data_IF_282430373715
#
_entry.id   IF_282430373715
#
_cell.length_a   1.000
_cell.length_b   1.000
_cell.length_c   1.000
_cell.angle_alpha   90.00
_cell.angle_beta   90.00
_cell.angle_gamma   90.00
#
_symmetry.space_group_name_H-M   'P 1'
#
loop_
_entity.id
_entity.type
_entity.pdbx_description
1 polymer ?
#
# COMPACT_ATOMS: atom_id res chain seq x y z
N UNK A 1 -27.91 -22.35 -15.62
CA UNK A 1 -28.45 -21.85 -13.71
C UNK A 1 -27.27 -22.01 -12.85
N UNK A 2 -26.22 -21.23 -12.61
CA UNK A 2 -25.12 -21.16 -11.59
C UNK A 2 -24.93 -20.17 -11.15
N UNK A 3 -25.06 -19.18 -11.44
CA UNK A 3 -24.40 -17.91 -10.72
C UNK A 3 -25.40 -17.27 -9.78
N UNK A 4 -26.70 -17.95 -9.45
CA UNK A 4 -28.29 -17.34 -8.71
C UNK A 4 -27.49 -18.03 -7.15
N UNK A 5 -26.71 -18.98 -6.82
CA UNK A 5 -26.64 -19.83 -5.49
C UNK A 5 -25.59 -19.33 -5.05
N UNK A 6 -24.60 -18.50 -5.55
CA UNK A 6 -23.10 -17.83 -5.19
C UNK A 6 -23.69 -16.51 -4.93
N UNK A 7 -24.79 -15.81 -5.17
CA UNK A 7 -25.06 -14.30 -5.13
C UNK A 7 -26.02 -14.46 -4.40
N UNK A 8 -26.65 -15.29 -3.35
CA UNK A 8 -27.61 -15.49 -2.61
C UNK A 8 -27.33 -13.97 -1.61
N UNK A 9 -28.47 -13.00 -1.11
CA UNK A 9 -28.66 -11.88 -0.06
C UNK A 9 -28.31 -12.59 1.34
N UNK A 10 -27.31 -12.55 2.16
CA UNK A 10 -26.86 -12.35 3.52
C UNK A 10 -27.15 -11.53 4.26
N UNK A 11 -26.97 -11.63 5.96
CA UNK A 11 -26.95 -10.33 7.02
C UNK A 11 -25.91 -9.42 6.73
N UNK A 12 -24.45 -10.25 6.18
CA UNK A 12 -23.32 -9.90 6.04
C UNK A 12 -23.08 -9.42 4.17
N UNK A 13 -23.47 -10.04 3.39
CA UNK A 13 -22.71 -9.51 2.53
C UNK A 13 -23.60 -8.58 0.97
N UNK A 14 -24.90 -8.07 2.43
CA UNK A 14 -25.56 -6.66 1.34
C UNK A 14 -24.93 -5.79 0.19
N UNK A 15 -23.42 -5.51 0.72
CA UNK A 15 -23.01 -4.02 0.26
C UNK A 15 -22.45 -4.92 -1.81
N UNK A 16 -21.85 -6.09 -1.03
CA UNK A 16 -21.32 -6.84 -2.38
C UNK A 16 -22.48 -7.53 -3.26
N UNK A 17 -23.39 -8.01 -3.08
CA UNK A 17 -24.75 -8.39 -2.92
C UNK A 17 -25.67 -7.19 -3.99
N UNK A 18 -25.66 -6.01 -3.82
CA UNK A 18 -26.02 -4.64 -3.94
C UNK A 18 -25.59 -4.41 -5.37
N UNK A 19 -23.99 -4.63 -5.45
CA UNK A 19 -22.99 -4.75 -6.71
C UNK A 19 -23.37 -5.78 -7.32
N UNK A 20 -23.35 -7.09 -6.93
CA UNK A 20 -23.50 -8.04 -7.72
C UNK A 20 -25.31 -8.09 -8.75
N UNK A 21 -25.56 -7.53 -8.24
CA UNK A 21 -27.43 -7.64 -8.76
C UNK A 21 -27.73 -5.96 -9.49
N UNK A 22 -26.44 -5.63 -9.04
CA UNK A 22 -26.34 -3.67 -10.37
C UNK A 22 -25.57 -4.05 -11.51
N UNK A 23 -24.90 -4.99 -10.96
CA UNK A 23 -24.29 -5.75 -12.94
C UNK A 23 -24.88 -6.83 -13.49
N UNK A 24 -25.86 -8.05 -13.33
CA UNK A 24 -26.55 -8.49 -13.42
C UNK A 24 -27.98 -7.46 -14.14
N UNK A 25 -28.36 -6.71 -13.42
CA UNK A 25 -29.53 -5.91 -14.15
C UNK A 25 -29.01 -4.91 -14.98
N UNK A 26 -27.73 -4.47 -15.31
CA UNK A 26 -26.68 -3.70 -16.47
C UNK A 26 -26.46 -4.62 -17.45
N UNK A 27 -26.21 -5.88 -17.72
CA UNK A 27 -26.08 -6.62 -18.44
C UNK A 27 -27.59 -6.89 -19.01
N UNK A 28 -28.55 -7.43 -18.39
CA UNK A 28 -29.94 -7.39 -19.22
C UNK A 28 -30.87 -6.38 -19.44
N UNK A 29 -30.43 -4.81 -19.34
CA UNK A 29 -30.40 -4.02 -19.59
C UNK A 29 -31.43 -3.13 -18.96
N UNK A 30 -32.09 -4.12 -17.45
CA UNK A 30 -33.35 -3.41 -17.26
C UNK A 30 -33.03 -2.68 -15.87
N UNK A 31 -32.01 -2.08 -15.56
CA UNK A 31 -30.90 -1.20 -14.57
C UNK A 31 -32.19 0.19 -14.36
N UNK A 32 -32.02 0.57 -15.37
CA UNK A 32 -32.78 1.47 -15.20
C UNK A 32 -33.99 1.97 -14.21
N UNK A 33 -34.73 1.12 -14.29
CA UNK A 33 -36.62 1.11 -13.64
C UNK A 33 -36.26 1.55 -11.65
N UNK A 34 -34.88 1.14 -11.43
CA UNK A 34 -34.22 1.39 -10.40
C UNK A 34 -33.84 2.74 -9.77
N UNK A 35 -33.88 3.63 -10.67
CA UNK A 35 -33.78 4.98 -11.08
C UNK A 35 -34.54 5.87 -11.56
N UNK A 36 -35.06 5.25 -12.30
CA UNK A 36 -36.48 6.34 -13.47
C UNK A 36 -37.81 5.91 -12.85
N UNK A 37 -38.20 6.74 -12.35
CA UNK A 37 -39.68 6.37 -11.97
C UNK A 37 -40.47 6.19 -12.95
N UNK A 38 -41.91 5.31 -12.43
CA UNK A 38 -42.69 4.83 -12.93
C UNK A 38 -43.38 5.61 -14.17
N UNK A 39 -43.17 5.70 -15.21
CA UNK A 39 -44.43 6.40 -16.48
C UNK A 39 -45.69 6.31 -15.86
N UNK A 40 -46.70 7.67 -15.92
CA UNK A 40 -47.82 7.51 -15.51
C UNK A 40 -48.66 6.57 -16.28
N UNK A 41 -49.46 6.29 -15.89
CA UNK A 41 -50.46 5.28 -16.66
C UNK A 41 -51.14 6.45 -18.18
N UNK A 42 -50.86 5.33 -19.18
CA UNK A 42 -51.32 5.79 -20.47
C UNK A 42 -53.13 6.14 -20.71
N UNK A 43 -53.99 6.80 -21.00
CA UNK A 43 -54.87 7.20 -21.06
C UNK A 43 -55.27 6.71 -23.34
N UNK A 44 -56.51 7.17 -23.30
CA UNK A 44 -57.05 7.01 -24.65
C UNK A 44 -56.07 8.03 -25.81
N UNK A 45 -56.00 8.77 -25.26
CA UNK A 45 -55.43 9.91 -25.99
C UNK A 45 -53.73 10.27 -26.16
N UNK A 46 -53.10 9.07 -25.23
CA UNK A 46 -51.78 8.60 -25.54
C UNK A 46 -51.41 8.06 -26.76
N UNK A 47 -50.09 8.81 -27.12
CA UNK A 47 -49.37 8.15 -28.10
C UNK A 47 -49.22 6.45 -28.25
N UNK A 48 -48.77 5.63 -29.79
CA UNK A 48 -48.66 4.72 -29.60
C UNK A 48 -47.08 4.20 -28.89
N UNK A 49 -46.23 4.82 -29.48
CA UNK A 49 -44.86 5.09 -29.12
C UNK A 49 -45.02 5.23 -27.31
N UNK A 50 -45.67 6.13 -26.73
CA UNK A 50 -45.74 6.15 -25.40
C UNK A 50 -46.44 4.71 -24.50
N UNK A 51 -47.16 4.04 -24.91
CA UNK A 51 -47.84 3.36 -24.75
C UNK A 51 -46.62 1.89 -24.64
N UNK A 52 -45.98 1.68 -25.94
CA UNK A 52 -44.96 1.12 -25.82
C UNK A 52 -43.69 1.10 -24.60
N UNK A 53 -43.02 2.30 -24.66
CA UNK A 53 -42.64 2.79 -23.42
C UNK A 53 -42.94 2.38 -22.16
N UNK A 54 -44.14 2.50 -21.79
CA UNK A 54 -44.89 2.43 -20.67
C UNK A 54 -44.83 1.06 -20.14
N UNK A 55 -45.04 0.06 -21.37
CA UNK A 55 -45.06 -1.24 -21.01
C UNK A 55 -43.34 -1.99 -21.41
N UNK A 56 -42.85 -1.44 -22.00
CA UNK A 56 -41.06 -1.73 -21.93
C UNK A 56 -40.36 -1.16 -20.22
N UNK A 57 -41.11 0.24 -19.99
CA UNK A 57 -40.74 0.26 -18.76
C UNK A 57 -40.94 -1.17 -18.18
N UNK A 58 -42.16 -1.34 -17.81
CA UNK A 58 -43.05 -2.07 -16.41
C UNK A 58 -42.74 -3.50 -16.73
N UNK A 59 -42.41 -4.19 -18.19
CA UNK A 59 -42.03 -5.35 -18.12
C UNK A 59 -40.05 -5.74 -17.86
N UNK A 60 -39.09 -4.35 -17.96
CA UNK A 60 -38.29 -4.42 -17.42
C UNK A 60 -38.49 -4.10 -15.72
N UNK A 61 -38.99 -3.66 -15.21
CA UNK A 61 -39.16 -3.65 -13.92
C UNK A 61 -39.89 -4.96 -13.47
N UNK A 62 -40.74 -5.71 -13.93
CA UNK A 62 -40.92 -7.11 -13.63
C UNK A 62 -39.89 -7.78 -13.97
N UNK A 63 -39.41 -7.74 -14.23
CA UNK A 63 -37.86 -8.50 -14.60
C UNK A 63 -36.72 -8.43 -13.38
N UNK A 64 -36.79 -6.79 -13.22
CA UNK A 64 -35.61 -6.58 -12.30
C UNK A 64 -35.95 -6.97 -10.59
N UNK A 65 -37.67 -7.15 -10.53
CA UNK A 65 -38.02 -7.97 -9.89
C UNK A 65 -37.54 -9.23 -9.30
N UNK A 66 -38.02 -10.06 -10.77
CA UNK A 66 -37.65 -11.15 -10.55
C UNK A 66 -36.28 -11.52 -10.38
N UNK A 67 -35.55 -10.94 -10.83
CA UNK A 67 -33.60 -11.14 -10.84
C UNK A 67 -33.14 -10.86 -9.27
N UNK A 68 -33.93 -9.86 -8.74
CA UNK A 68 -33.67 -9.66 -7.02
C UNK A 68 -34.41 -10.48 -6.46
N UNK A 69 -35.66 -11.23 -6.52
CA UNK A 69 -36.12 -12.01 -5.80
C UNK A 69 -35.33 -13.40 -5.79
N UNK A 70 -35.13 -13.83 -6.94
CA UNK A 70 -34.84 -14.72 -7.55
C UNK A 70 -32.79 -15.36 -6.69
N UNK A 71 -32.32 -14.20 -6.03
CA UNK A 71 -31.30 -14.19 -5.50
C UNK A 71 -31.59 -13.28 -3.84
N UNK A 72 -32.60 -13.51 -3.07
CA UNK A 72 -32.62 -12.67 -1.25
C UNK A 72 -33.10 -14.44 -0.97
N UNK A 73 -32.59 -14.44 0.33
CA UNK A 73 -33.16 -16.09 1.11
C UNK A 73 -34.79 -15.75 0.94
N UNK A 74 -35.43 -17.29 1.07
CA UNK A 74 -36.95 -17.13 1.08
C UNK A 74 -38.04 -16.68 1.97
N UNK A 75 -37.04 -16.49 3.37
CA UNK A 75 -37.39 -15.74 4.34
C UNK A 75 -38.07 -13.79 3.39
N UNK A 76 -36.85 -13.18 3.19
CA UNK A 76 -36.21 -12.11 2.40
C UNK A 76 -37.84 -11.89 1.64
N UNK A 77 -38.24 -12.66 0.18
CA UNK A 77 -38.83 -13.16 -0.34
C UNK A 77 -40.48 -12.35 0.08
N UNK A 78 -40.65 -13.68 1.23
CA UNK A 78 -41.99 -13.23 1.64
C UNK A 78 -42.07 -11.70 2.39
N UNK A 79 -41.09 -11.34 2.42
CA UNK A 79 -41.01 -9.80 3.11
C UNK A 79 -41.57 -8.75 2.19
N UNK A 80 -41.15 -9.28 0.74
CA UNK A 80 -41.01 -8.14 -0.32
C UNK A 80 -42.17 -8.50 -1.66
N UNK A 81 -42.52 -9.44 -1.20
CA UNK A 81 -43.76 -10.08 -2.18
C UNK A 81 -44.44 -9.06 -2.82
N UNK A 82 -45.19 -8.46 -1.98
CA UNK A 82 -46.23 -7.18 -2.17
C UNK A 82 -45.84 -6.17 -2.32
N UNK A 83 -44.57 -5.66 -2.46
CA UNK A 83 -44.06 -4.64 -2.76
C UNK A 83 -44.46 -4.20 -4.18
N UNK A 84 -44.50 -2.86 -4.83
CA UNK A 84 -45.02 -2.90 -6.48
C UNK A 84 -44.23 -2.83 -7.38
N UNK A 85 -43.08 -2.32 -7.12
CA UNK A 85 -41.68 -2.02 -7.95
C UNK A 85 -40.54 -3.04 -7.43
N UNK A 86 -39.48 -3.37 -8.66
CA UNK A 86 -38.00 -3.57 -8.06
C UNK A 86 -37.20 -2.38 -7.73
N UNK A 87 -37.88 -0.98 -7.40
CA UNK A 87 -36.84 -0.06 -7.32
C UNK A 87 -37.53 0.00 -5.38
N UNK A 88 -38.84 -0.27 -4.71
CA UNK A 88 -39.28 -0.27 -3.72
C UNK A 88 -38.23 -1.57 -2.84
N UNK A 89 -38.12 -2.71 -3.42
CA UNK A 89 -37.62 -3.77 -2.99
C UNK A 89 -36.11 -3.25 -2.70
N UNK A 90 -35.11 -2.70 -3.65
CA UNK A 90 -34.42 -2.19 -3.29
C UNK A 90 -33.88 -1.26 -2.08
N UNK A 91 -35.04 -0.45 -2.33
CA UNK A 91 -35.34 0.47 -0.94
C UNK A 91 -35.24 -0.47 0.30
N UNK A 92 -35.99 -1.40 0.50
CA UNK A 92 -36.07 -1.79 1.87
C UNK A 92 -35.04 -2.44 2.07
N UNK A 93 -34.91 -3.42 1.61
CA UNK A 93 -33.27 -3.77 1.30
C UNK A 93 -32.28 -2.93 1.90
N UNK A 94 -32.13 -1.65 1.28
CA UNK A 94 -31.20 -0.55 1.74
C UNK A 94 -31.08 -0.45 3.07
N UNK A 95 -32.57 -0.06 3.36
CA UNK A 95 -32.86 0.59 5.01
C UNK A 95 -32.98 -0.48 5.48
N UNK A 96 -32.82 -2.21 5.25
CA UNK A 96 -32.80 -3.25 6.28
C UNK A 96 -31.47 -3.02 6.77
N UNK A 97 -30.21 -3.03 5.80
CA UNK A 97 -29.03 -3.11 5.97
C UNK A 97 -28.67 -1.91 6.04
N UNK A 98 -29.09 -0.31 6.23
CA UNK A 98 -28.02 0.76 6.89
C UNK A 98 -27.90 0.80 7.80
N UNK A 99 -28.25 0.29 9.05
CA UNK A 99 -27.61 0.42 10.12
C UNK A 99 -26.10 -0.23 10.20
N UNK A 100 -26.01 -1.53 9.67
CA UNK A 100 -25.23 -2.11 9.77
C UNK A 100 -23.83 -1.86 8.75
N UNK A 101 -24.17 -1.29 7.76
CA UNK A 101 -23.51 -0.88 6.96
C UNK A 101 -22.67 0.51 7.42
N UNK A 102 -23.57 1.34 7.97
CA UNK A 102 -22.87 2.56 8.96
C UNK A 102 -22.50 2.31 9.55
N UNK A 103 -22.07 0.97 10.73
CA UNK A 103 -21.46 0.85 11.35
C UNK A 103 -20.26 -0.08 10.82
N UNK A 104 -20.07 -0.51 10.11
CA UNK A 104 -19.00 -1.30 9.07
C UNK A 104 -17.97 -0.11 8.93
N UNK A 105 -18.81 0.86 7.95
CA UNK A 105 -18.07 2.01 7.57
C UNK A 105 -17.22 3.19 8.89
N UNK A 106 -17.88 3.13 9.90
CA UNK A 106 -17.65 3.65 10.95
C UNK A 106 -16.32 2.90 11.43
N UNK A 107 -16.09 1.57 11.87
CA UNK A 107 -15.35 0.63 11.89
C UNK A 107 -14.00 0.94 11.42
N UNK A 108 -14.45 0.75 10.08
CA UNK A 108 -13.36 0.68 9.16
C UNK A 108 -12.32 2.20 9.03
N UNK A 109 -13.13 3.28 9.08
CA UNK A 109 -12.57 4.60 9.15
C UNK A 109 -11.99 4.82 10.62
N UNK A 110 -12.32 3.78 11.61
CA UNK A 110 -12.15 4.36 12.77
C UNK A 110 -10.34 3.50 13.00
N UNK A 111 -10.90 2.34 12.53
CA UNK A 111 -9.70 1.76 12.97
C UNK A 111 -8.09 2.07 11.44
N UNK A 112 -8.95 2.42 10.69
CA UNK A 112 -7.59 3.16 9.67
C UNK A 112 -6.87 4.45 10.35
N UNK A 113 -7.51 5.99 11.20
CA UNK A 113 -7.77 7.15 11.68
C UNK A 113 -6.60 6.28 12.65
N UNK A 114 -6.95 4.87 13.28
CA UNK A 114 -5.81 4.63 14.62
C UNK A 114 -4.81 3.68 14.05
N UNK A 115 -4.88 3.42 12.61
CA UNK A 115 -3.95 2.63 12.17
C UNK A 115 -2.31 3.20 12.32
N UNK A 116 -1.21 2.61 13.12
CA UNK A 116 -0.01 2.97 12.92
C UNK A 116 0.62 2.07 12.70
N UNK A 117 2.07 2.07 11.93
CA UNK A 117 2.80 1.39 11.71
C UNK A 117 3.71 1.02 13.01
N UNK A 118 4.30 -0.09 13.14
CA UNK A 118 4.97 -0.49 14.25
C UNK A 118 6.31 -0.66 14.10
N UNK A 119 7.48 -0.19 14.79
CA UNK A 119 8.78 -0.04 14.74
C UNK A 119 9.50 -1.98 13.99
N UNK A 120 9.99 -1.72 13.08
CA UNK A 120 10.50 -3.17 12.84
C UNK A 120 9.06 -3.85 11.72
N UNK A 121 7.95 -3.34 11.18
CA UNK A 121 6.76 -3.98 10.68
C UNK A 121 6.99 -3.57 8.92
N UNK A 122 6.99 -5.12 8.55
CA UNK A 122 7.35 -4.41 6.75
C UNK A 122 6.04 -3.06 6.69
N UNK A 123 6.80 -2.55 5.80
CA UNK A 123 6.37 -1.57 4.48
C UNK A 123 4.60 -2.09 4.25
N UNK A 124 5.04 -3.13 3.27
CA UNK A 124 4.12 -3.95 2.43
C UNK A 124 3.26 -4.19 3.27
N UNK A 125 3.38 -4.88 4.33
CA UNK A 125 2.34 -5.56 5.09
C UNK A 125 1.46 -4.50 6.03
N UNK A 126 1.99 -3.53 6.21
CA UNK A 126 1.23 -1.91 6.77
C UNK A 126 0.43 -1.44 5.74
N UNK A 127 1.01 -1.55 4.31
CA UNK A 127 0.13 -1.11 3.53
C UNK A 127 -1.09 -1.70 2.66
N UNK A 128 -0.92 -3.18 3.02
CA UNK A 128 -2.23 -3.77 2.72
C UNK A 128 -3.13 -3.60 4.32
N UNK A 129 -2.80 -3.41 4.54
CA UNK A 129 -4.12 -2.70 6.08
C UNK A 129 -4.69 -1.79 5.68
N UNK A 130 -3.84 -0.51 5.47
CA UNK A 130 -4.28 0.37 4.99
C UNK A 130 -5.40 0.04 3.87
N UNK A 131 -4.63 -0.42 3.06
CA UNK A 131 -5.43 -0.91 2.01
C UNK A 131 -6.68 -1.51 1.89
N UNK A 132 -6.81 -2.45 2.78
CA UNK A 132 -8.26 -3.33 3.39
C UNK A 132 -8.89 -2.11 3.92
N UNK A 133 -8.41 -1.42 4.89
CA UNK A 133 -9.49 -0.40 5.64
C UNK A 133 -10.14 0.33 4.72
N UNK A 134 -9.45 0.81 3.74
CA UNK A 134 -9.98 2.10 2.94
C UNK A 134 -10.87 1.12 1.95
N UNK A 135 -10.77 0.09 1.58
CA UNK A 135 -11.54 -1.03 0.53
C UNK A 135 -12.82 -1.22 1.37
N UNK A 136 -12.61 -1.44 2.68
CA UNK A 136 -13.77 -1.44 3.83
C UNK A 136 -14.50 -0.24 3.76
N UNK A 137 -14.09 0.40 4.29
CA UNK A 137 -14.54 1.87 4.12
C UNK A 137 -15.45 2.55 3.34
N UNK A 138 -14.54 2.35 1.74
CA UNK A 138 -15.33 2.75 0.43
C UNK A 138 -16.73 2.12 0.43
N UNK A 139 -16.03 0.67 0.32
CA UNK A 139 -17.52 -0.25 0.09
C UNK A 139 -18.89 0.07 0.77
N UNK A 140 -18.55 0.34 1.93
CA UNK A 140 -19.61 0.80 2.64
C UNK A 140 -20.13 2.50 2.54
N UNK A 141 -19.54 2.91 1.38
CA UNK A 141 -20.05 4.55 0.88
C UNK A 141 -19.42 5.55 1.73
N UNK A 142 -17.55 5.31 2.09
CA UNK A 142 -17.24 6.48 2.47
C UNK A 142 -16.79 7.38 1.53
N UNK A 143 -16.92 8.17 1.43
CA UNK A 143 -16.00 9.26 0.28
C UNK A 143 -14.89 9.32 0.76
N UNK A 144 -13.46 9.42 -0.03
CA UNK A 144 -12.08 9.76 0.13
C UNK A 144 -11.88 9.74 -0.81
N UNK A 145 -11.04 11.48 -1.23
CA UNK A 145 -10.11 11.20 -2.39
C UNK A 145 -9.23 11.10 -2.59
N UNK A 146 -8.66 10.93 -3.79
CA UNK A 146 -7.02 10.77 -3.71
C UNK A 146 -6.20 11.24 -2.77
N UNK A 147 -6.06 12.99 -2.76
CA UNK A 147 -5.02 13.47 -2.00
C UNK A 147 -5.26 12.51 -0.57
N UNK A 148 -6.46 12.78 0.12
CA UNK A 148 -6.55 12.07 1.66
C UNK A 148 -6.24 10.88 1.84
N UNK A 149 -6.46 10.20 0.92
CA UNK A 149 -5.79 8.79 0.65
C UNK A 149 -4.28 8.71 1.08
N UNK A 150 -3.47 9.31 0.22
CA UNK A 150 -2.06 9.20 0.34
C UNK A 150 -1.43 10.32 1.68
N UNK A 151 -2.30 11.08 2.20
CA UNK A 151 -1.63 11.76 3.79
C UNK A 151 -2.34 10.87 4.51
N UNK A 152 -3.29 10.21 4.59
CA UNK A 152 -3.54 9.42 5.68
C UNK A 152 -2.88 8.28 5.50
N UNK A 153 -2.29 7.76 4.63
CA UNK A 153 -1.23 6.36 4.38
C UNK A 153 0.27 6.94 5.01
N UNK A 154 0.90 8.61 4.14
CA UNK A 154 1.76 8.85 4.90
C UNK A 154 1.68 9.17 6.39
N UNK A 155 0.81 9.99 7.16
CA UNK A 155 0.82 9.68 8.84
C UNK A 155 0.58 8.93 9.17
N UNK A 156 0.10 7.85 8.76
CA UNK A 156 0.05 6.13 9.33
C UNK A 156 1.61 5.67 9.52
N UNK A 157 2.51 6.11 9.26
CA UNK A 157 4.35 5.21 9.46
C UNK A 157 4.68 6.19 10.37
N UNK A 158 5.84 4.78 10.72
CA UNK A 158 6.49 5.06 12.11
C UNK A 158 7.38 6.05 12.33
N UNK A 159 8.44 6.56 13.14
CA UNK A 159 8.92 8.10 12.92
C UNK A 159 10.38 7.10 12.27
N UNK A 160 10.50 6.47 12.15
CA UNK A 160 11.55 5.47 11.48
C UNK A 160 11.07 6.21 9.80
N UNK A 161 10.39 7.00 9.86
CA UNK A 161 10.29 7.65 7.72
C UNK A 161 9.84 8.93 8.33
N UNK A 162 10.39 9.48 9.13
CA UNK A 162 10.26 11.25 9.49
C UNK A 162 10.75 12.28 8.61
N UNK A 163 11.55 11.63 7.53
CA UNK A 163 12.71 12.44 6.92
C UNK A 163 12.34 12.05 5.72
N UNK A 164 11.17 11.01 5.14
CA UNK A 164 10.25 11.05 4.10
C UNK A 164 8.56 11.67 4.35
N UNK A 165 8.46 11.39 5.73
CA UNK A 165 6.95 12.50 5.84
C UNK A 165 7.77 14.09 5.11
N UNK A 166 9.09 14.67 5.97
CA UNK A 166 9.41 15.95 5.18
C UNK A 166 9.32 16.18 3.68
N UNK A 167 10.06 14.85 3.01
CA UNK A 167 9.97 15.27 1.71
C UNK A 167 8.93 15.03 1.04
N UNK A 168 8.04 14.49 1.60
CA UNK A 168 6.58 14.37 1.09
C UNK A 168 5.74 16.04 1.41
N UNK A 169 5.95 16.57 2.50
CA UNK A 169 5.27 17.41 2.77
C UNK A 169 5.50 19.07 2.24
N UNK A 170 7.11 18.76 1.72
CA UNK A 170 7.90 19.77 1.71
C UNK A 170 7.63 20.02 -0.58
N UNK A 171 7.56 18.85 -1.17
CA UNK A 171 7.70 18.64 -2.40
C UNK A 171 6.69 18.40 -2.64
N UNK A 172 5.32 18.26 -2.33
CA UNK A 172 4.18 18.13 -2.67
C UNK A 172 3.50 17.47 -3.78
N UNK A 173 4.35 15.92 -3.92
CA UNK A 173 4.61 15.42 -5.13
C UNK A 173 2.90 14.63 -5.41
N UNK A 174 2.72 14.96 -6.50
CA UNK A 174 1.40 13.79 -7.29
C UNK A 174 1.32 12.47 -7.14
N UNK A 175 0.83 11.58 -5.75
CA UNK A 175 1.44 10.41 -5.54
C UNK A 175 -0.46 9.45 -6.09
N UNK A 176 0.07 8.54 -7.21
CA UNK A 176 -0.80 7.37 -6.93
C UNK A 176 -0.20 6.23 -5.81
N UNK A 177 -1.81 5.88 -5.43
CA UNK A 177 -1.21 4.90 -4.20
C UNK A 177 -0.07 3.46 -4.46
N UNK A 178 -0.11 3.22 -5.48
CA UNK A 178 1.29 2.74 -5.97
C UNK A 178 2.80 3.09 -5.95
N UNK A 179 2.63 4.90 -6.77
CA UNK A 179 3.98 5.17 -6.87
C UNK A 179 4.33 5.60 -5.36
N UNK A 180 3.47 5.79 -4.20
CA UNK A 180 3.86 5.75 -2.99
C UNK A 180 4.22 4.72 -1.82
N UNK A 181 3.90 3.32 -2.37
CA UNK A 181 4.00 2.25 -1.87
C UNK A 181 5.80 1.97 -2.49
N UNK A 182 6.09 2.19 -4.09
CA UNK A 182 7.16 2.37 -3.85
C UNK A 182 8.26 2.88 -3.85
N UNK A 183 8.05 4.50 -3.58
CA UNK A 183 9.12 4.77 -2.65
C UNK A 183 9.19 5.04 -0.99
N UNK A 184 7.98 4.57 -0.54
CA UNK A 184 8.27 3.95 1.30
C UNK A 184 9.23 3.14 1.28
N UNK A 185 8.75 2.00 0.61
CA UNK A 185 9.66 0.63 0.02
C UNK A 185 11.31 0.80 0.22
N UNK A 186 11.23 2.00 -1.26
CA UNK A 186 12.54 2.05 -1.40
C UNK A 186 13.23 3.07 -0.07
N UNK A 187 12.64 4.08 0.74
CA UNK A 187 13.11 4.28 1.79
C UNK A 187 13.45 3.37 3.13
N UNK A 188 12.49 2.46 2.98
CA UNK A 188 12.68 1.39 3.83
C UNK A 188 14.01 0.18 3.49
N UNK A 189 14.57 0.28 2.13
CA UNK A 189 15.38 -0.59 2.02
C UNK A 189 16.75 0.42 1.87
N UNK A 190 16.52 1.65 2.28
CA UNK A 190 17.64 2.61 2.68
C UNK A 190 18.08 2.79 4.46
N UNK A 191 16.88 2.96 4.77
CA UNK A 191 16.82 3.03 6.62
C UNK A 191 17.40 1.36 6.88
N UNK A 192 17.22 0.00 6.31
CA UNK A 192 17.79 -1.05 7.11
C UNK A 192 19.33 -1.21 6.59
N UNK A 193 19.88 -0.40 5.07
CA UNK A 193 21.26 -0.05 4.65
C UNK A 193 21.88 0.68 5.94
N UNK A 194 21.41 1.84 6.33
CA UNK A 194 21.91 2.30 7.31
C UNK A 194 22.16 1.99 8.55
N UNK A 195 21.19 1.21 9.49
CA UNK A 195 21.56 0.88 10.64
C UNK A 195 22.48 -0.11 10.04
N UNK A 196 23.01 -0.71 8.94
CA UNK A 196 24.16 -1.69 9.23
C UNK A 196 25.51 -0.73 9.17
N UNK A 197 25.21 0.23 8.62
CA UNK A 197 26.27 0.93 8.55
C UNK A 197 26.83 1.84 10.24
N UNK A 198 25.62 2.01 11.10
CA UNK A 198 25.94 2.90 12.53
C UNK A 198 26.72 1.64 13.38
N UNK A 199 26.70 0.75 12.99
CA UNK A 199 27.42 -0.60 13.53
C UNK A 199 28.66 -0.66 13.69
N UNK A 200 29.17 0.14 12.68
CA UNK A 200 30.48 0.21 12.09
C UNK A 200 31.59 1.69 12.39
N UNK A 201 30.96 2.67 12.69
CA UNK A 201 31.05 3.99 13.34
C UNK A 201 31.35 4.58 14.80
N UNK A 202 31.86 4.12 15.44
CA UNK A 202 32.55 3.90 16.37
C UNK A 202 33.90 4.62 16.66
N UNK A 203 34.05 6.02 16.31
CA UNK A 203 35.18 6.56 16.71
C UNK A 203 36.08 7.27 15.68
N UNK A 204 35.97 8.81 15.34
CA UNK A 204 37.25 9.30 14.92
C UNK A 204 36.42 11.07 14.77
N UNK A 205 36.87 11.72 15.74
CA UNK A 205 36.66 13.25 16.00
C UNK A 205 37.48 13.38 14.97
N UNK A 206 37.60 14.51 14.22
CA UNK A 206 38.56 14.94 13.36
C UNK A 206 38.38 16.31 12.94
N UNK A 207 39.30 16.81 14.11
CA UNK A 207 39.57 18.62 13.56
C UNK A 207 40.56 18.79 12.85
N UNK A 208 40.07 19.56 11.66
CA UNK A 208 41.08 19.72 10.11
C UNK A 208 41.32 21.23 10.62
N UNK A 209 43.20 21.12 10.27
CA UNK A 209 43.50 22.50 9.81
C UNK A 209 44.23 22.22 8.28
N UNK A 210 44.19 22.62 7.78
CA UNK A 210 45.24 22.93 6.26
C UNK A 210 46.34 23.99 6.21
N UNK A 211 46.80 22.89 5.34
CA UNK A 211 47.70 24.05 4.24
C UNK A 211 47.84 22.83 2.67
N UNK A 212 48.53 23.42 1.49
CA UNK A 212 48.47 22.75 0.17
C UNK A 212 49.70 23.36 0.19
N UNK A 213 50.40 22.57 -1.25
CA UNK A 213 50.92 22.92 -2.30
C UNK A 213 51.91 21.63 -2.27
N UNK A 214 52.61 21.47 -3.31
CA UNK A 214 52.47 21.19 -5.23
C UNK A 214 53.27 20.94 -5.96
N UNK A 215 52.36 20.38 -7.19
CA UNK A 215 53.12 19.70 -8.51
C UNK A 215 54.58 19.36 -8.94
N UNK A 216 54.81 18.74 -9.14
CA UNK A 216 55.58 18.61 -10.67
C UNK A 216 55.93 17.47 -11.15
N UNK A 217 56.10 17.35 -12.52
CA UNK A 217 56.03 16.14 -13.63
C UNK A 217 57.02 16.00 -14.74
N UNK A 218 57.27 15.02 -15.11
CA UNK A 218 57.94 14.61 -16.29
C UNK A 218 58.22 13.47 -16.30
N UNK A 219 58.18 12.68 -17.49
CA UNK A 219 58.50 12.66 -18.75
C UNK A 219 60.21 12.09 -19.30
N UNK A 220 60.66 11.40 -19.93
CA UNK A 220 60.60 10.29 -21.09
C UNK A 220 60.40 8.53 -20.45
N UNK A 221 60.62 7.70 -20.72
CA UNK A 221 60.47 7.36 -22.45
C UNK A 221 60.00 5.89 -22.38
N UNK A 222 60.06 4.72 -23.78
CA UNK A 222 59.83 3.58 -24.12
C UNK A 222 61.14 2.76 -23.65
N UNK A 223 61.22 1.39 -24.03
CA UNK A 223 60.51 0.40 -24.68
C UNK A 223 60.29 -1.03 -23.44
N UNK A 224 59.61 -2.01 -24.28
CA UNK A 224 58.62 -3.54 -23.30
C UNK A 224 59.39 -4.44 -24.23
N UNK A 225 59.18 -5.20 -24.01
CA UNK A 225 58.02 -6.33 -22.87
C UNK A 225 57.99 -6.94 -22.38
N UNK A 226 57.00 -7.46 -21.80
CA UNK A 226 56.95 -8.23 -19.98
C UNK A 226 57.51 -9.74 -20.30
N UNK A 227 58.33 -10.24 -18.65
CA UNK A 227 57.89 -11.00 -17.94
C UNK A 227 59.05 -11.19 -17.19
N UNK A 228 59.19 -10.98 -15.55
CA UNK A 228 60.33 -10.92 -14.78
C UNK A 228 59.73 -12.14 -13.59
N UNK A 229 60.48 -12.71 -13.15
CA UNK A 229 60.61 -13.93 -11.85
C UNK A 229 61.16 -13.03 -11.11
N UNK A 230 60.67 -13.23 -9.58
CA UNK A 230 62.09 -13.20 -8.50
C UNK A 230 61.76 -12.15 -7.34
N UNK A 231 62.04 -12.71 -5.89
CA UNK A 231 62.83 -12.38 -5.09
C UNK A 231 62.04 -11.63 -3.92
N UNK A 232 62.37 -11.73 -2.29
CA UNK A 232 62.05 -11.30 -1.19
C UNK A 232 63.20 -9.90 -1.24
N UNK A 233 62.02 -9.06 -0.83
CA UNK A 233 62.85 -8.01 -0.09
C UNK A 233 62.11 -7.33 1.36
N UNK A 234 62.71 -6.86 1.92
CA UNK A 234 62.53 -6.90 3.86
C UNK A 234 61.61 -5.83 4.29
N UNK A 235 60.16 -6.10 4.70
CA UNK A 235 59.30 -5.03 5.40
C UNK A 235 60.48 -4.35 6.74
N UNK A 236 60.33 -2.94 6.42
CA UNK A 236 60.91 -2.51 7.71
C UNK A 236 60.45 -3.07 8.80
N UNK A 237 61.22 -3.05 10.33
CA UNK A 237 60.66 -3.71 11.38
C UNK A 237 60.89 -2.46 12.60
N UNK A 238 60.14 -1.89 13.21
CA UNK A 238 60.51 -1.07 14.46
C UNK A 238 61.73 -1.30 15.51
N UNK A 239 61.26 -0.45 16.35
CA UNK A 239 61.98 -0.61 17.52
C UNK A 239 61.31 -1.63 18.66
N UNK A 240 62.17 -2.31 19.30
CA UNK A 240 60.85 -2.97 20.36
C UNK A 240 60.86 -2.18 21.56
N UNK A 241 60.07 -2.62 21.94
CA UNK A 241 59.33 -1.82 23.35
C UNK A 241 59.82 -2.32 24.44
N UNK A 242 60.82 -3.43 24.45
CA UNK A 242 61.70 -4.03 25.59
C UNK A 242 63.08 -3.49 26.01
N UNK A 243 64.06 -3.40 24.52
CA UNK A 243 65.32 -2.85 24.35
C UNK A 243 65.59 -1.45 23.50
N UNK A 244 64.51 -1.57 23.29
CA UNK A 244 65.28 -0.40 21.97
C UNK A 244 65.56 -0.63 20.60
N UNK A 245 65.86 -1.12 20.73
CA UNK A 245 66.57 -2.07 19.45
C UNK A 245 65.35 -2.18 18.22
N UNK A 246 66.07 -1.52 17.00
CA UNK A 246 65.12 -1.89 15.79
C UNK A 246 65.53 -3.55 15.11
N UNK A 247 64.31 -3.95 14.75
CA UNK A 247 64.47 -5.58 13.89
C UNK A 247 64.01 -6.73 14.48
N UNK A 248 63.50 -6.35 15.85
CA UNK A 248 62.26 -6.80 16.60
C UNK A 248 61.19 -6.45 17.30
N UNK A 249 60.47 -7.38 17.60
CA UNK A 249 59.05 -6.78 18.26
C UNK A 249 59.41 -7.65 19.90
N UNK A 250 58.50 -6.73 20.93
CA UNK A 250 59.20 -7.19 22.09
C UNK A 250 58.78 -8.88 22.56
N UNK A 251 57.62 -9.18 21.82
CA UNK A 251 58.19 -10.76 21.71
C UNK A 251 58.75 -12.03 21.30
N UNK A 252 59.55 -11.26 20.54
CA UNK A 252 60.87 -11.85 19.81
C UNK A 252 62.22 -11.18 20.24
N UNK A 253 62.33 -10.78 21.08
CA UNK A 253 63.21 -10.13 22.16
C UNK A 253 64.17 -11.26 22.45
N UNK A 254 65.90 -10.84 22.49
CA UNK A 254 66.88 -12.08 22.66
C UNK A 254 66.76 -11.81 24.23
N UNK A 255 66.76 -10.53 24.54
CA UNK A 255 67.07 -10.55 26.13
C UNK A 255 65.28 -10.57 27.08
N UNK A 256 64.86 -10.70 26.46
CA UNK A 256 63.43 -11.93 27.47
C UNK A 256 63.30 -13.30 27.95
N UNK A 257 64.56 -13.38 27.67
CA UNK A 257 64.67 -14.97 27.94
C UNK A 257 66.00 -15.54 29.35
N UNK A 258 66.67 -14.83 29.10
CA UNK A 258 67.62 -14.50 30.78
C UNK A 258 67.11 -14.09 31.86
N UNK A 259 66.04 -14.70 32.16
CA UNK A 259 65.50 -14.35 33.98
C UNK A 259 65.25 -16.03 34.49
N UNK A 260 65.76 -17.21 34.33
CA UNK A 260 65.77 -17.99 35.47
C UNK A 260 66.96 -18.35 35.87
N UNK A 261 67.05 -18.46 37.37
CA UNK A 261 68.51 -18.33 37.64
C UNK A 261 68.44 -17.11 38.43
#
# INVERSE_FOLDING_TARGET
MNILKDNTLTEDNYVTWKRKIGLLLQSEKHKFVLTTPKPPAPNNDSSIMYRDEYEQWKTSDDMAKCYIMAIISDVLQQQHEGMESAADIMMSLEEMFAMKSRTTKREAVTAFMNLRMKPGQAVKDHMMKVIAHLNIAELHGAEIDGETKIDMVVNSLSDSFDQFKLDYTLNKKEYTLQGLMQDVQTAEKILVKGKGQEIHMVGKVATVKARQKVKKQQKKKQLGPIKKETKKVTKIKGKCFLCGEKGHWKRNCPKSQNKKE
#
